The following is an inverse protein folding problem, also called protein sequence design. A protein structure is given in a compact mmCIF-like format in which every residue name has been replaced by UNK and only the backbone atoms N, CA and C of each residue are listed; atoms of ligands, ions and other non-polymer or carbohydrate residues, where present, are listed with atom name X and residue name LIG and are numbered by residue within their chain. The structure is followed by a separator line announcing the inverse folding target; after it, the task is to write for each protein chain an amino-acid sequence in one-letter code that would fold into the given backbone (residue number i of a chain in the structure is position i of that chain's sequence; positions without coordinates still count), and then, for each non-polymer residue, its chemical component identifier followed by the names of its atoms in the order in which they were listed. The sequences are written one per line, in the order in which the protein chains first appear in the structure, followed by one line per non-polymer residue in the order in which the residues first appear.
data_IF_200326959398
#
_entry.id   IF_200326959398
#
_cell.length_a   1.000
_cell.length_b   1.000
_cell.length_c   1.000
_cell.angle_alpha   90.00
_cell.angle_beta   90.00
_cell.angle_gamma   90.00
#
_symmetry.space_group_name_H-M   'P 1'
#
loop_
_entity.id
_entity.type
_entity.pdbx_description
1 polymer ?
#
# COMPACT_ATOMS: atom_id res chain seq x y z
N UNK A 1 -12.21 -64.78 40.97
CA UNK A 1 -12.27 -65.24 39.64
C UNK A 1 -13.84 -64.51 39.22
N UNK A 2 -13.53 -63.61 38.29
CA UNK A 2 -14.35 -63.10 37.32
C UNK A 2 -13.71 -62.02 36.19
N UNK A 3 -13.09 -62.04 34.98
CA UNK A 3 -12.81 -61.51 34.57
C UNK A 3 -13.36 -60.64 33.15
N UNK A 4 -13.84 -59.62 33.42
CA UNK A 4 -14.99 -58.45 32.22
C UNK A 4 -13.72 -57.64 31.43
N UNK A 5 -13.70 -58.16 30.18
CA UNK A 5 -13.29 -57.96 29.01
C UNK A 5 -13.79 -56.80 28.36
N UNK A 6 -13.43 -55.51 29.02
CA UNK A 6 -13.71 -54.32 28.25
C UNK A 6 -13.37 -54.29 26.91
N UNK A 7 -13.75 -54.71 25.81
CA UNK A 7 -13.86 -54.69 24.39
C UNK A 7 -13.74 -53.37 23.98
N UNK A 8 -12.48 -53.26 23.51
CA UNK A 8 -12.63 -51.69 22.76
C UNK A 8 -13.12 -51.91 21.16
N UNK A 9 -13.74 -51.18 21.04
CA UNK A 9 -14.44 -50.91 19.42
C UNK A 9 -13.59 -49.98 18.41
N UNK A 10 -13.11 -50.49 17.81
CA UNK A 10 -11.84 -50.12 16.98
C UNK A 10 -12.37 -49.21 15.80
N UNK A 11 -13.77 -49.15 15.24
CA UNK A 11 -14.09 -48.04 14.36
C UNK A 11 -14.13 -46.89 14.85
N UNK A 12 -14.37 -46.45 16.35
CA UNK A 12 -14.44 -44.99 16.28
C UNK A 12 -13.36 -44.04 16.00
N UNK A 13 -11.97 -44.32 15.93
CA UNK A 13 -10.91 -43.75 15.63
C UNK A 13 -10.52 -43.07 14.81
N UNK A 14 -10.95 -43.93 13.66
CA UNK A 14 -11.08 -43.44 12.31
C UNK A 14 -11.83 -42.51 11.90
N UNK A 15 -12.72 -41.87 12.31
CA UNK A 15 -13.99 -40.95 12.01
C UNK A 15 -13.66 -39.27 12.41
N UNK A 16 -12.69 -39.40 13.51
CA UNK A 16 -12.57 -38.63 14.24
C UNK A 16 -11.38 -37.80 13.52
N UNK A 17 -10.42 -38.36 13.06
CA UNK A 17 -9.44 -38.17 12.44
C UNK A 17 -9.80 -37.20 10.94
N UNK A 18 -10.54 -37.62 10.09
CA UNK A 18 -11.01 -36.78 8.99
C UNK A 18 -11.86 -36.17 9.03
N UNK A 19 -13.09 -36.09 10.56
CA UNK A 19 -13.45 -35.07 10.78
C UNK A 19 -12.65 -33.43 11.31
N UNK A 20 -11.83 -33.62 11.93
CA UNK A 20 -10.38 -33.03 12.66
C UNK A 20 -9.91 -32.52 10.67
N UNK A 21 -9.69 -32.90 10.06
CA UNK A 21 -9.08 -32.91 8.75
C UNK A 21 -9.86 -32.12 7.92
N UNK A 22 -10.58 -32.34 7.73
CA UNK A 22 -11.86 -31.22 7.02
C UNK A 22 -12.24 -30.22 7.84
N UNK A 23 -12.50 -30.26 9.10
CA UNK A 23 -12.93 -28.60 9.45
C UNK A 23 -11.53 -27.78 9.70
N UNK A 24 -10.13 -28.51 9.87
CA UNK A 24 -8.79 -27.55 9.60
C UNK A 24 -8.63 -26.94 8.01
N UNK A 25 -8.84 -27.68 7.57
CA UNK A 25 -9.23 -27.49 5.53
C UNK A 25 -10.24 -26.14 5.14
N UNK A 26 -11.11 -26.28 5.76
CA UNK A 26 -12.40 -25.35 6.05
C UNK A 26 -12.06 -24.02 6.80
N UNK A 27 -11.10 -24.34 7.48
CA UNK A 27 -10.44 -23.15 8.44
C UNK A 27 -9.14 -22.63 7.82
N UNK A 28 -8.54 -23.13 7.10
CA UNK A 28 -7.88 -22.68 6.26
C UNK A 28 -8.06 -21.33 4.92
N UNK A 29 -9.40 -22.15 4.32
CA UNK A 29 -9.83 -21.37 3.06
C UNK A 29 -10.51 -20.40 3.95
N UNK A 30 -10.84 -19.77 5.11
CA UNK A 30 -11.52 -19.02 5.75
C UNK A 30 -10.20 -17.57 6.21
N UNK A 31 -9.05 -17.86 5.93
CA UNK A 31 -8.53 -16.58 6.09
C UNK A 31 -8.97 -15.05 5.13
N UNK A 32 -9.49 -14.66 6.00
CA UNK A 32 -9.54 -13.00 4.98
C UNK A 32 -8.49 -12.69 4.20
N UNK A 33 -8.93 -12.54 3.02
CA UNK A 33 -7.89 -11.94 2.38
C UNK A 33 -7.80 -10.46 2.67
N UNK A 34 -6.52 -9.96 3.59
CA UNK A 34 -6.14 -9.16 3.88
C UNK A 34 -5.78 -8.05 2.84
N UNK A 35 -7.30 -7.50 2.13
CA UNK A 35 -7.11 -6.32 0.94
C UNK A 35 -6.52 -5.35 1.33
N UNK A 36 -5.66 -4.56 1.49
CA UNK A 36 -5.09 -3.09 1.97
C UNK A 36 -6.14 -2.11 1.16
N UNK A 37 -6.43 -1.56 2.03
CA UNK A 37 -7.47 -0.60 2.06
C UNK A 37 -6.51 0.37 1.00
N UNK A 38 -6.88 0.43 -0.39
CA UNK A 38 -5.81 1.44 -1.43
C UNK A 38 -6.89 2.81 -1.74
N UNK A 39 -6.14 3.56 -0.88
CA UNK A 39 -7.27 5.07 -1.22
C UNK A 39 -6.14 5.72 -2.37
N UNK A 40 -6.94 6.20 -3.46
CA UNK A 40 -6.86 7.24 -4.41
C UNK A 40 -7.44 8.45 -3.57
N UNK A 41 -6.31 9.34 -3.39
CA UNK A 41 -6.24 10.97 -2.67
C UNK A 41 -5.39 11.80 -4.12
N UNK A 42 -6.92 13.03 -4.17
CA UNK A 42 -6.48 13.83 -5.02
C UNK A 42 -5.49 14.90 -4.73
N UNK A 43 -3.85 15.39 -4.98
CA UNK A 43 -2.82 15.89 -4.79
C UNK A 43 -2.63 17.08 -5.99
N UNK A 44 -2.63 18.31 -5.56
CA UNK A 44 -2.18 19.37 -6.19
C UNK A 44 -0.76 19.31 -6.21
N UNK A 45 0.18 19.68 -7.52
CA UNK A 45 1.01 20.04 -7.38
C UNK A 45 1.63 21.25 -7.26
N UNK A 46 2.44 21.50 -5.74
CA UNK A 46 3.23 22.85 -6.25
C UNK A 46 3.98 23.57 -6.69
N UNK A 47 5.08 22.61 -6.69
CA UNK A 47 6.31 22.60 -7.52
C UNK A 47 7.22 21.32 -8.09
N UNK A 48 7.33 21.48 -9.95
CA UNK A 48 7.79 20.60 -10.53
C UNK A 48 9.35 20.94 -10.80
N UNK A 49 10.38 20.33 -10.63
CA UNK A 49 11.45 20.51 -10.76
C UNK A 49 11.97 20.95 -11.91
N UNK A 50 12.61 21.95 -12.34
CA UNK A 50 13.19 21.78 -14.01
C UNK A 50 14.16 20.87 -13.79
N UNK A 51 14.76 20.51 -15.22
CA UNK A 51 15.45 19.66 -15.67
C UNK A 51 16.79 19.93 -15.01
N UNK A 52 17.31 19.18 -14.59
CA UNK A 52 18.70 19.21 -13.82
C UNK A 52 19.59 19.50 -14.79
N UNK A 53 20.70 20.74 -14.23
CA UNK A 53 21.82 20.52 -15.32
C UNK A 53 22.85 19.57 -14.94
N UNK A 54 22.78 18.59 -15.42
CA UNK A 54 23.40 17.32 -14.67
C UNK A 54 24.32 16.51 -15.78
N UNK A 55 25.78 16.30 -15.94
CA UNK A 55 26.36 16.07 -16.86
C UNK A 55 25.65 14.41 -17.12
N UNK A 56 25.90 13.80 -15.90
CA UNK A 56 25.05 12.41 -15.76
C UNK A 56 23.77 12.19 -16.43
N UNK A 57 23.66 11.04 -17.21
CA UNK A 57 22.41 10.68 -17.85
C UNK A 57 21.72 9.86 -17.00
N UNK A 58 22.11 9.01 -15.71
CA UNK A 58 21.11 8.59 -14.74
C UNK A 58 20.62 9.43 -14.39
N UNK A 59 21.01 10.63 -13.66
CA UNK A 59 20.16 11.86 -12.93
C UNK A 59 19.12 12.74 -13.79
N UNK A 60 19.67 12.63 -15.24
CA UNK A 60 18.94 13.35 -16.46
C UNK A 60 17.15 12.89 -16.25
N UNK A 61 17.27 11.32 -15.68
CA UNK A 61 16.01 10.67 -15.99
C UNK A 61 15.50 10.38 -14.42
N UNK A 62 15.90 11.46 -13.44
CA UNK A 62 15.33 11.62 -11.77
C UNK A 62 14.48 13.17 -11.76
N UNK A 63 13.14 12.84 -11.46
CA UNK A 63 12.05 14.03 -11.52
C UNK A 63 11.41 13.88 -10.38
N UNK A 64 11.56 15.20 -9.96
CA UNK A 64 11.04 15.49 -8.40
C UNK A 64 9.55 16.51 -8.81
N UNK A 65 8.86 16.05 -7.73
CA UNK A 65 7.71 17.20 -8.10
C UNK A 65 7.38 17.43 -6.06
N UNK A 66 6.53 18.64 -5.95
CA UNK A 66 6.06 18.71 -4.80
C UNK A 66 4.82 18.81 -5.04
N UNK A 67 3.92 17.87 -3.58
CA UNK A 67 2.82 17.20 -3.78
C UNK A 67 2.18 18.19 -2.38
N UNK A 68 0.60 18.81 -2.44
CA UNK A 68 0.31 19.04 -1.10
C UNK A 68 -1.31 18.28 -1.64
N UNK A 69 -2.28 18.30 -0.29
CA UNK A 69 -3.66 18.49 -0.21
C UNK A 69 -4.37 18.72 -1.92
N UNK A 70 -4.99 18.59 -2.58
CA UNK A 70 -6.37 19.20 -3.41
C UNK A 70 -7.27 19.73 -2.20
N UNK A 71 -7.85 18.48 -1.55
CA UNK A 71 -8.98 19.21 -0.74
C UNK A 71 -8.11 19.20 1.05
N UNK A 72 -9.07 20.05 1.34
CA UNK A 72 -8.49 20.54 2.66
C UNK A 72 -9.29 19.44 3.62
N UNK A 73 -10.20 18.38 2.85
CA UNK A 73 -10.57 17.06 3.75
C UNK A 73 -9.81 16.39 4.20
N UNK A 74 -8.88 15.96 2.80
CA UNK A 74 -7.89 14.95 2.96
C UNK A 74 -6.50 15.39 3.91
N UNK A 75 -6.04 16.81 4.14
CA UNK A 75 -5.08 17.17 4.75
C UNK A 75 -4.62 16.37 5.97
N UNK A 76 -5.48 15.93 6.74
CA UNK A 76 -4.87 15.25 7.99
C UNK A 76 -4.57 13.63 7.57
N UNK A 77 -5.51 13.72 6.54
CA UNK A 77 -4.75 11.56 6.12
C UNK A 77 -3.73 12.25 5.29
N UNK A 78 -3.48 12.40 4.14
CA UNK A 78 -2.15 12.77 3.98
C UNK A 78 -1.15 13.19 4.97
N UNK A 79 -1.31 13.77 5.78
CA UNK A 79 0.09 14.60 6.56
C UNK A 79 0.18 13.22 8.15
N UNK A 80 -0.94 12.21 8.06
CA UNK A 80 -1.12 10.84 8.58
C UNK A 80 0.08 9.94 7.91
N UNK A 81 -0.53 9.73 6.66
CA UNK A 81 0.24 8.79 5.56
C UNK A 81 1.26 8.76 5.46
N UNK A 82 1.76 10.06 5.25
CA UNK A 82 3.56 10.54 4.98
C UNK A 82 4.19 10.66 6.02
N UNK A 83 3.76 10.93 7.77
CA UNK A 83 4.73 10.80 8.47
C UNK A 83 4.99 9.08 8.58
N UNK A 84 4.25 7.98 8.34
CA UNK A 84 4.47 6.55 8.59
C UNK A 84 4.84 5.46 7.62
N UNK A 85 4.37 6.08 5.90
CA UNK A 85 4.97 5.91 5.18
C UNK A 85 6.01 6.50 4.01
N UNK A 86 7.04 7.37 4.68
CA UNK A 86 7.92 7.89 4.31
C UNK A 86 8.98 7.70 3.34
N UNK A 87 9.10 7.64 2.37
CA UNK A 87 10.52 6.87 1.42
C UNK A 87 9.60 5.88 0.65
N UNK A 88 8.20 5.71 0.61
CA UNK A 88 7.54 3.99 0.25
C UNK A 88 7.35 4.22 -1.32
N UNK A 89 7.48 3.37 -2.01
CA UNK A 89 7.20 3.36 -3.43
C UNK A 89 5.23 3.61 -3.77
N UNK A 90 5.03 4.69 -4.39
CA UNK A 90 3.28 4.98 -4.49
C UNK A 90 3.37 4.78 -6.06
N UNK A 91 1.67 4.40 -6.30
CA UNK A 91 1.15 4.56 -7.40
C UNK A 91 -0.04 6.19 -7.73
N UNK A 92 0.54 6.14 -9.35
CA UNK A 92 0.21 7.57 -9.27
C UNK A 92 -0.09 7.72 -10.74
N UNK A 93 -1.59 8.77 -10.81
CA UNK A 93 -2.44 9.04 -12.00
C UNK A 93 -2.42 10.30 -12.54
N UNK A 94 -1.74 10.62 -13.77
CA UNK A 94 -1.98 11.87 -14.28
C UNK A 94 -2.61 11.74 -15.61
N UNK A 95 -4.07 11.98 -15.24
CA UNK A 95 -5.12 11.94 -16.27
C UNK A 95 -5.59 10.07 -16.01
N UNK A 96 -5.22 9.31 -17.44
CA UNK A 96 -5.62 8.14 -17.29
C UNK A 96 -3.82 7.39 -17.10
N UNK A 97 -3.33 7.67 -16.85
CA UNK A 97 -1.83 7.17 -17.15
C UNK A 97 -1.21 7.27 -15.97
N UNK A 98 -0.78 5.67 -15.81
CA UNK A 98 -0.73 4.94 -14.69
C UNK A 98 0.76 5.12 -14.18
N UNK A 99 1.90 5.73 -13.39
CA UNK A 99 3.23 5.70 -12.87
C UNK A 99 3.34 5.57 -11.74
N UNK A 100 5.04 5.11 -11.35
CA UNK A 100 5.29 5.03 -10.07
C UNK A 100 6.28 5.94 -9.62
N UNK A 101 6.41 6.13 -8.27
CA UNK A 101 7.46 7.25 -8.02
C UNK A 101 7.45 6.55 -6.03
N UNK A 102 8.49 7.52 -5.37
CA UNK A 102 8.76 7.63 -4.25
C UNK A 102 8.23 8.61 -3.33
N UNK A 103 7.41 8.17 -2.57
CA UNK A 103 6.74 9.80 -1.60
C UNK A 103 7.29 10.27 -0.42
N UNK A 104 8.40 10.88 -0.14
CA UNK A 104 8.63 11.05 0.86
C UNK A 104 8.11 12.61 1.62
N UNK A 105 7.96 12.67 3.08
CA UNK A 105 7.39 13.44 3.46
C UNK A 105 8.69 14.70 3.74
N UNK A 106 8.01 16.11 3.55
CA UNK A 106 8.68 16.92 3.67
C UNK A 106 8.83 17.67 5.01
N UNK A 107 10.16 17.64 5.96
CA UNK A 107 10.37 18.07 7.21
C UNK A 107 9.67 19.82 7.31
N UNK A 108 9.42 19.68 8.31
CA UNK A 108 8.36 21.33 8.78
C UNK A 108 7.65 21.85 7.42
N UNK A 109 6.85 20.95 6.53
CA UNK A 109 5.70 21.08 5.65
C UNK A 109 4.96 20.26 5.83
N UNK A 110 3.79 20.85 6.82
CA UNK A 110 2.72 20.05 7.00
C UNK A 110 2.16 19.75 6.23
N UNK A 111 1.70 18.49 5.30
CA UNK A 111 0.80 17.46 4.63
C UNK A 111 1.42 17.65 3.20
N UNK A 112 2.66 18.18 2.98
CA UNK A 112 3.39 18.36 1.90
C UNK A 112 4.24 17.18 1.65
N UNK A 113 3.78 16.56 0.35
CA UNK A 113 4.90 15.51 -0.44
C UNK A 113 6.19 15.77 -0.87
N UNK A 114 6.83 15.09 -1.48
CA UNK A 114 8.13 15.26 -1.97
C UNK A 114 8.05 13.70 -2.90
N UNK A 115 7.71 13.73 -4.61
CA UNK A 115 7.31 12.50 -5.19
C UNK A 115 8.91 12.73 -6.09
N UNK A 116 9.40 11.32 -6.15
CA UNK A 116 10.33 11.42 -6.81
C UNK A 116 10.35 9.84 -7.92
N UNK A 117 10.04 10.46 -9.07
CA UNK A 117 10.07 9.37 -10.45
C UNK A 117 10.64 9.41 -11.09
N UNK A 118 10.31 8.37 -11.95
CA UNK A 118 11.53 8.26 -13.55
C UNK A 118 11.29 8.89 -15.01
N UNK A 119 9.29 8.29 -15.13
CA UNK A 119 8.70 8.83 -16.26
C UNK A 119 9.22 10.33 -17.09
N UNK A 120 9.40 10.11 -17.82
CA UNK A 120 9.10 11.40 -18.62
C UNK A 120 7.67 12.03 -18.44
N UNK A 121 6.95 12.46 -18.16
CA UNK A 121 5.71 13.11 -17.61
C UNK A 121 5.24 14.45 -18.07
N UNK A 122 4.41 15.26 -18.19
CA UNK A 122 3.91 17.19 -18.54
C UNK A 122 2.93 17.23 -17.69
N UNK A 123 3.55 17.46 -16.48
CA UNK A 123 2.90 17.98 -15.25
C UNK A 123 3.72 19.01 -14.67
N UNK A 124 2.62 20.50 -14.37
CA UNK A 124 2.96 21.74 -14.18
C UNK A 124 2.47 21.88 -12.90
N UNK A 125 3.00 23.17 -12.08
CA UNK A 125 2.37 23.52 -10.88
C UNK A 125 0.66 23.76 -11.13
N UNK A 126 -0.08 23.67 -9.95
CA UNK A 126 -1.45 23.65 -9.92
C UNK A 126 -2.41 22.33 -10.45
N UNK A 127 -1.41 21.56 -11.66
CA UNK A 127 -2.25 20.67 -11.83
C UNK A 127 -2.85 19.56 -10.43
N UNK A 128 -3.96 18.84 -10.66
CA UNK A 128 -4.32 18.09 -9.70
C UNK A 128 -3.83 16.26 -10.29
N UNK A 129 -2.66 15.75 -9.23
CA UNK A 129 -2.98 14.09 -10.00
C UNK A 129 -3.16 13.25 -8.66
N UNK A 130 -3.63 12.21 -9.43
CA UNK A 130 -4.24 10.93 -7.88
C UNK A 130 -3.30 10.65 -7.66
N UNK A 131 -2.87 10.27 -6.30
CA UNK A 131 -2.04 9.06 -5.62
C UNK A 131 -2.54 8.03 -4.73
N UNK A 132 -2.33 6.76 -5.06
CA UNK A 132 -2.83 5.75 -4.47
C UNK A 132 -1.82 5.45 -3.17
N UNK A 133 -2.54 5.23 -2.10
CA UNK A 133 -1.93 5.48 -0.70
C UNK A 133 -2.53 4.37 -0.01
N UNK A 134 -1.41 3.02 -0.19
CA UNK A 134 -1.44 1.64 0.79
C UNK A 134 -1.85 2.13 2.26
N UNK A 135 -2.98 1.92 3.14
CA UNK A 135 -3.09 1.95 4.55
C UNK A 135 -2.04 0.99 4.55
N UNK A 136 -1.30 1.09 5.57
CA UNK A 136 -0.42 0.07 6.55
C UNK A 136 -1.21 -0.02 7.87
N UNK A 137 -1.49 -1.28 7.90
CA UNK A 137 -2.22 -2.19 8.70
C UNK A 137 -1.60 -2.20 9.96
N UNK A 138 -1.38 -1.23 10.79
CA UNK A 138 -1.07 -0.99 12.40
C UNK A 138 -1.68 -1.80 13.33
#
# INVERSE_FOLDING_TARGET
MNCEKVSANPHFRLSLGRAFLTTFLLLLLAVPSFAADEIKMPCEVLEVAGTPQVLSDTFKKIHFMVLHHANAADRGRLSKWLKENSGTEVTFFVGQQIHKGVLYRLAHCFGRGLLIYTDTINVKARDIIDVTLTESLS
#
